data_IF_145933701774
#
_entry.id   IF_145933701774
#
_cell.length_a   1.000
_cell.length_b   1.000
_cell.length_c   1.000
_cell.angle_alpha   90.00
_cell.angle_beta   90.00
_cell.angle_gamma   90.00
#
_symmetry.space_group_name_H-M   'P 1'
#
loop_
_entity.id
_entity.type
_entity.pdbx_description
1 polymer ?
#
# COMPACT_ATOMS: atom_id res chain seq x y z
N UNK A 1 16.59 -4.79 10.11
CA UNK A 1 15.49 -5.28 10.00
C UNK A 1 14.97 -5.47 8.85
N UNK A 2 14.37 -7.07 8.85
CA UNK A 2 13.57 -7.08 7.34
C UNK A 2 12.20 -7.04 7.64
N UNK A 3 11.04 -6.25 7.18
CA UNK A 3 9.44 -6.59 6.94
C UNK A 3 9.18 -7.44 5.93
N UNK A 4 7.47 -8.28 6.41
CA UNK A 4 7.57 -8.81 5.31
C UNK A 4 5.69 -8.67 4.97
N UNK A 5 5.87 -8.79 3.98
CA UNK A 5 4.35 -8.66 2.95
C UNK A 5 3.73 -8.88 1.97
N UNK A 6 2.32 -9.93 2.36
CA UNK A 6 2.62 -10.64 0.47
C UNK A 6 0.69 -10.99 1.13
N UNK A 7 0.08 -11.43 0.23
CA UNK A 7 -0.89 -12.02 0.06
C UNK A 7 -1.08 -14.04 -0.16
N UNK A 8 -0.43 -14.36 0.69
CA UNK A 8 0.06 -15.54 0.63
C UNK A 8 -0.83 -16.39 1.91
N UNK A 9 -1.57 -16.08 2.37
CA UNK A 9 -1.84 -16.38 4.05
C UNK A 9 -0.46 -16.62 4.96
N UNK A 10 -0.73 -18.19 5.54
CA UNK A 10 0.24 -18.55 6.80
C UNK A 10 1.47 -19.34 6.56
N UNK A 11 1.22 -20.30 5.34
CA UNK A 11 2.25 -21.06 5.10
C UNK A 11 3.55 -20.59 4.21
N UNK A 12 3.63 -19.76 2.99
CA UNK A 12 4.92 -19.38 2.56
C UNK A 12 5.13 -18.81 2.66
N UNK A 13 5.06 -17.51 4.01
CA UNK A 13 5.94 -16.50 4.79
C UNK A 13 6.93 -17.38 5.22
N UNK A 14 6.91 -18.30 5.91
CA UNK A 14 7.33 -19.06 6.61
C UNK A 14 9.01 -19.55 5.82
N UNK A 15 8.76 -20.21 4.68
CA UNK A 15 9.75 -20.41 3.15
C UNK A 15 10.32 -19.33 3.38
N UNK A 16 9.89 -18.10 3.37
CA UNK A 16 10.62 -16.73 2.91
C UNK A 16 11.45 -16.71 3.86
N UNK A 17 10.87 -16.78 5.15
CA UNK A 17 11.74 -16.73 6.39
C UNK A 17 12.63 -17.31 6.90
N UNK A 18 12.44 -18.52 6.37
CA UNK A 18 13.38 -19.80 6.26
C UNK A 18 14.44 -18.85 5.49
N UNK A 19 14.34 -19.18 4.56
CA UNK A 19 15.55 -18.27 3.36
C UNK A 19 16.56 -17.34 4.01
N UNK A 20 15.64 -16.35 4.60
CA UNK A 20 16.27 -14.97 4.97
C UNK A 20 17.53 -15.44 5.96
N UNK A 21 16.61 -16.33 7.29
CA UNK A 21 17.36 -16.34 8.38
C UNK A 21 18.49 -17.70 8.04
N UNK A 22 18.44 -17.95 6.97
CA UNK A 22 19.86 -18.83 6.58
C UNK A 22 21.16 -17.94 6.06
N UNK A 23 20.63 -17.01 5.53
CA UNK A 23 21.68 -15.57 5.06
C UNK A 23 22.10 -14.28 5.67
N UNK A 24 21.17 -13.97 6.83
CA UNK A 24 21.43 -13.03 7.59
C UNK A 24 20.62 -13.01 8.34
N UNK A 25 21.21 -12.75 10.02
CA UNK A 25 20.45 -12.52 11.22
C UNK A 25 19.82 -11.33 11.67
N UNK A 26 19.03 -10.83 10.15
CA UNK A 26 18.10 -9.81 10.24
C UNK A 26 16.60 -10.26 11.41
N UNK A 27 16.42 -8.98 12.02
CA UNK A 27 15.30 -9.09 12.91
C UNK A 27 14.16 -9.35 11.63
N UNK A 28 13.00 -10.09 12.00
CA UNK A 28 11.68 -10.24 10.71
C UNK A 28 10.87 -9.84 11.51
N UNK A 29 10.07 -8.64 10.75
CA UNK A 29 8.35 -8.50 11.14
C UNK A 29 7.57 -8.40 10.15
N UNK A 30 6.52 -9.33 10.39
CA UNK A 30 5.34 -9.31 9.49
C UNK A 30 4.40 -8.24 9.51
N UNK A 31 4.33 -7.60 8.27
CA UNK A 31 3.36 -6.58 8.29
C UNK A 31 1.87 -7.11 8.02
N UNK A 32 1.76 -7.49 6.91
CA UNK A 32 0.33 -8.25 6.69
C UNK A 32 1.10 -9.54 5.62
N UNK A 33 0.03 -10.37 5.99
CA UNK A 33 0.41 -11.74 4.85
C UNK A 33 -0.95 -12.02 4.37
N UNK A 34 -2.45 -11.26 4.97
CA UNK A 34 -3.52 -11.43 3.98
C UNK A 34 -3.92 -10.22 3.89
N UNK A 35 -2.95 -9.67 2.36
CA UNK A 35 -3.17 -8.65 1.75
C UNK A 35 -4.12 -9.00 1.08
N UNK A 36 -4.86 -8.33 -0.15
CA UNK A 36 -6.23 -8.64 -1.01
C UNK A 36 -5.03 -9.38 -1.82
N UNK A 37 -6.08 -10.58 -2.04
CA UNK A 37 -5.07 -11.76 -3.18
C UNK A 37 -5.06 -11.06 -4.57
N UNK A 38 -4.05 -11.26 -5.24
CA UNK A 38 -3.64 -11.25 -6.54
C UNK A 38 -3.97 -9.45 -6.67
N UNK A 39 -4.69 -8.94 -5.63
CA UNK A 39 -4.93 -6.78 -6.16
C UNK A 39 -3.63 -6.22 -5.40
N UNK A 40 -3.00 -5.86 -6.47
CA UNK A 40 -1.85 -5.01 -6.50
C UNK A 40 -2.24 -3.44 -5.84
N UNK A 41 -3.28 -3.22 -6.21
CA UNK A 41 -3.95 -1.66 -6.03
C UNK A 41 -4.14 -1.29 -4.86
N UNK A 42 -4.91 -2.88 -3.89
CA UNK A 42 -5.45 -2.44 -2.86
C UNK A 42 -4.12 -2.95 -1.69
N UNK A 43 -3.26 -3.84 -2.41
CA UNK A 43 -1.97 -3.77 -1.56
C UNK A 43 -1.00 -2.87 -1.47
N UNK A 44 -1.04 -2.06 -2.22
CA UNK A 44 0.22 -0.93 -2.38
C UNK A 44 -0.68 0.25 -1.91
N UNK A 45 -2.04 0.73 -1.46
CA UNK A 45 -2.32 1.72 -0.49
C UNK A 45 -2.08 0.42 0.69
N UNK A 46 -2.67 -0.54 1.41
CA UNK A 46 -2.10 -0.82 2.59
C UNK A 46 -0.59 -0.48 3.24
N UNK A 47 0.37 -0.68 2.63
CA UNK A 47 1.69 -0.74 2.59
C UNK A 47 2.22 1.11 2.21
N UNK A 48 1.17 1.96 1.34
CA UNK A 48 1.68 2.91 1.78
C UNK A 48 0.96 3.38 3.22
N UNK A 49 -0.18 3.28 3.66
CA UNK A 49 -0.27 3.43 4.80
C UNK A 49 0.35 2.69 5.63
N UNK A 50 0.55 1.84 5.94
CA UNK A 50 1.90 1.08 6.85
C UNK A 50 3.19 1.18 6.82
N UNK A 51 3.81 1.32 5.75
CA UNK A 51 5.24 1.41 6.03
C UNK A 51 5.86 2.61 6.60
N UNK A 52 5.65 3.10 6.23
CA UNK A 52 6.16 4.63 6.36
C UNK A 52 6.10 4.62 8.53
N UNK A 53 5.47 4.03 9.24
CA UNK A 53 5.33 3.84 10.57
C UNK A 53 6.62 3.04 10.78
N UNK A 54 7.17 2.18 10.18
CA UNK A 54 8.28 1.62 10.54
C UNK A 54 9.69 2.00 10.20
N UNK A 55 10.67 1.86 11.40
CA UNK A 55 11.79 2.78 11.31
C UNK A 55 12.63 1.93 10.24
N UNK A 56 13.67 2.81 9.54
CA UNK A 56 14.74 2.25 8.33
C UNK A 56 14.92 0.87 7.88
N UNK A 57 14.41 0.13 7.22
CA UNK A 57 14.43 -1.13 7.28
C UNK A 57 14.26 -1.78 5.81
N UNK A 58 14.40 -3.11 5.65
CA UNK A 58 13.99 -3.79 4.28
C UNK A 58 13.07 -4.28 3.93
N UNK A 59 11.91 -3.28 3.35
CA UNK A 59 10.33 -4.31 2.93
C UNK A 59 10.43 -5.39 2.29
N UNK A 60 10.44 -6.74 2.41
CA UNK A 60 9.91 -7.55 1.25
C UNK A 60 8.27 -7.46 1.16
N UNK A 61 8.26 -6.77 -0.03
CA UNK A 61 6.88 -7.07 -0.63
C UNK A 61 6.70 -8.16 -1.60
N UNK A 62 5.49 -9.26 -1.36
CA UNK A 62 5.37 -10.21 -2.44
C UNK A 62 3.57 -10.34 -2.87
N UNK A 63 3.36 -9.10 -3.62
CA UNK A 63 1.70 -9.40 -4.02
C UNK A 63 2.17 -9.56 -5.45
N UNK A 64 2.05 -11.12 -6.02
CA UNK A 64 2.84 -11.16 -7.59
C UNK A 64 1.78 -11.85 -8.32
N UNK A 65 0.89 -11.25 -8.99
CA UNK A 65 0.15 -11.92 -9.92
C UNK A 65 0.76 -12.00 -11.27
N UNK A 66 1.72 -11.57 -11.44
CA UNK A 66 3.11 -11.89 -12.49
C UNK A 66 3.86 -13.10 -12.07
N UNK A 67 3.70 -13.29 -11.42
CA UNK A 67 4.75 -14.93 -11.07
C UNK A 67 5.33 -15.68 -12.57
N UNK A 68 6.44 -15.79 -12.87
CA UNK A 68 6.55 -16.30 -13.92
C UNK A 68 6.54 -15.92 -15.10
N UNK A 69 6.20 -15.05 -15.15
CA UNK A 69 6.23 -13.91 -16.67
C UNK A 69 7.70 -13.15 -16.60
N UNK A 70 7.57 -12.34 -17.42
CA UNK A 70 8.75 -11.10 -18.06
C UNK A 70 9.29 -10.14 -17.07
N UNK A 71 8.35 -9.71 -15.89
CA UNK A 71 7.90 -9.26 -14.55
C UNK A 71 9.38 -8.73 -14.29
N UNK A 72 9.47 -8.04 -14.30
CA UNK A 72 10.95 -7.39 -13.52
C UNK A 72 11.17 -7.79 -12.18
N UNK A 73 11.81 -8.55 -11.58
CA UNK A 73 12.38 -8.26 -9.56
C UNK A 73 12.80 -7.33 -9.39
N UNK A 74 12.95 -6.26 -8.97
CA UNK A 74 12.97 -5.01 -8.52
C UNK A 74 14.14 -4.85 -6.66
N UNK A 75 14.75 -3.75 -6.88
CA UNK A 75 14.75 -3.18 -5.45
C UNK A 75 14.94 -1.47 -5.65
N UNK A 76 13.93 -1.00 -4.62
CA UNK A 76 14.10 0.46 -4.55
C UNK A 76 14.43 1.10 -3.51
N UNK A 77 15.49 1.96 -3.12
CA UNK A 77 16.07 2.11 -2.25
C UNK A 77 15.00 3.87 -1.96
N UNK A 78 14.98 4.40 -0.91
CA UNK A 78 14.34 5.46 -0.50
C UNK A 78 15.00 5.87 0.49
N UNK A 79 16.39 6.95 0.65
CA UNK A 79 17.08 7.09 1.72
C UNK A 79 17.52 5.92 2.15
N UNK A 80 17.43 5.62 3.82
CA UNK A 80 17.40 4.25 4.28
C UNK A 80 16.81 3.01 4.15
N UNK A 81 15.61 3.38 3.73
CA UNK A 81 14.82 2.47 3.27
C UNK A 81 14.57 1.82 1.82
N UNK A 82 14.52 0.26 1.97
CA UNK A 82 14.69 -0.49 0.83
C UNK A 82 13.65 -1.06 0.49
N UNK A 83 12.63 -1.01 -0.88
CA UNK A 83 11.80 -2.24 -0.95
C UNK A 83 12.08 -3.07 -1.76
N UNK A 84 12.19 -4.60 -2.19
CA UNK A 84 12.37 -5.05 -2.59
C UNK A 84 10.69 -6.39 -2.70
N UNK A 85 10.74 -6.23 -4.54
CA UNK A 85 9.32 -7.17 -5.03
C UNK A 85 9.64 -6.84 -6.63
N UNK A 86 8.04 -7.44 -7.02
CA UNK A 86 7.94 -7.23 -8.11
C UNK A 86 7.74 -6.05 -8.67
N UNK A 87 8.19 -5.94 -9.92
CA UNK A 87 7.67 -4.24 -10.96
C UNK A 87 6.40 -4.08 -11.38
N UNK A 88 5.44 -4.54 -10.59
CA UNK A 88 3.79 -4.42 -10.65
C UNK A 88 3.50 -3.43 -10.96
N UNK A 89 3.81 -2.38 -9.86
CA UNK A 89 3.73 -0.67 -9.70
C UNK A 89 3.70 -1.14 -7.98
N UNK A 90 2.85 -2.07 -7.27
CA UNK A 90 2.72 -2.58 -5.82
C UNK A 90 4.24 -1.60 -5.12
N UNK A 91 5.65 -1.07 -5.02
CA UNK A 91 6.29 -0.55 -4.69
C UNK A 91 6.67 0.66 -4.73
N UNK A 92 5.47 1.27 -5.65
CA UNK A 92 5.75 2.71 -5.76
C UNK A 92 5.04 3.65 -4.91
N UNK A 93 3.54 3.22 -4.53
CA UNK A 93 2.85 4.31 -3.96
C UNK A 93 3.25 4.20 -1.96
N UNK A 94 4.18 3.01 -1.71
CA UNK A 94 4.83 3.28 -0.42
C UNK A 94 6.46 4.01 -0.68
N UNK A 95 6.86 3.78 -1.44
CA UNK A 95 7.89 4.72 -1.57
C UNK A 95 7.63 6.07 -1.80
N UNK A 96 7.22 6.80 -2.79
CA UNK A 96 6.70 7.79 -2.63
C UNK A 96 6.18 8.50 -1.05
N UNK A 97 5.23 7.65 -0.49
CA UNK A 97 4.65 8.22 0.79
C UNK A 97 6.27 8.30 1.63
N UNK A 98 6.57 7.15 1.97
CA UNK A 98 8.13 7.43 2.66
C UNK A 98 9.35 8.22 2.26
N UNK A 99 9.26 8.81 0.87
CA UNK A 99 9.90 9.70 0.56
C UNK A 99 9.25 11.55 0.79
N UNK A 100 8.16 11.21 0.77
CA UNK A 100 7.63 12.30 1.01
C UNK A 100 7.44 12.61 2.50
N UNK A 101 7.70 12.02 3.37
CA UNK A 101 7.99 12.21 5.07
C UNK A 101 9.20 12.10 5.86
N UNK A 102 10.35 12.45 4.73
CA UNK A 102 11.92 12.01 4.79
C UNK A 102 11.77 13.77 4.84
N UNK A 103 12.80 14.23 5.88
CA UNK A 103 13.54 15.05 5.48
C UNK A 103 14.36 15.31 4.32
N UNK A 104 14.05 16.88 3.73
CA UNK A 104 14.62 17.45 2.27
C UNK A 104 14.55 16.19 0.91
N UNK A 105 15.24 15.71 0.40
CA UNK A 105 14.78 15.60 -1.08
C UNK A 105 15.68 14.05 -0.82
N UNK A 106 15.16 13.06 -0.42
CA UNK A 106 15.68 11.59 -0.06
C UNK A 106 16.08 10.38 -1.66
N UNK A 107 17.50 10.56 -1.61
CA UNK A 107 18.39 9.74 -2.81
C UNK A 107 16.85 8.54 -2.95
N UNK A 108 16.59 8.35 -4.24
CA UNK A 108 15.79 7.40 -4.81
C UNK A 108 16.45 6.59 -6.29
N UNK A 109 16.73 5.42 -5.48
CA UNK A 109 17.57 4.74 -6.59
C UNK A 109 16.67 3.13 -6.73
N UNK A 110 16.82 2.54 -7.93
CA UNK A 110 16.07 1.57 -8.24
C UNK A 110 17.25 0.57 -8.77
N UNK A 111 16.94 -0.99 -8.77
CA UNK A 111 17.85 -1.95 -9.11
C UNK A 111 16.92 -2.72 -9.61
N UNK A 112 17.25 -3.76 -10.80
CA UNK A 112 16.94 -4.91 -11.15
C UNK A 112 17.62 -6.06 -10.73
N UNK A 113 16.81 -7.04 -10.48
CA UNK A 113 17.12 -8.40 -9.42
C UNK A 113 17.46 -9.20 -11.31
N UNK A 114 18.79 -9.53 -11.24
CA UNK A 114 19.15 -10.54 -12.01
C UNK A 114 18.61 -11.84 -11.44
N UNK A 115 17.62 -12.55 -12.27
CA UNK A 115 16.88 -13.96 -11.99
C UNK A 115 17.93 -14.81 -13.08
N UNK A 116 18.98 -15.87 -12.17
CA UNK A 116 19.87 -16.86 -13.28
C UNK A 116 18.79 -18.06 -12.25
N UNK A 117 18.30 -18.47 -13.18
CA UNK A 117 17.24 -20.34 -12.86
C UNK A 117 17.24 -19.99 -11.48
N UNK A 118 15.97 -19.61 -11.38
CA UNK A 118 15.09 -20.09 -9.47
C UNK A 118 14.60 -21.45 -9.64
N UNK A 119 15.05 -21.95 -8.65
CA UNK A 119 14.72 -23.05 -7.98
C UNK A 119 12.91 -23.79 -8.84
N UNK A 120 12.47 -22.68 -8.58
CA UNK A 120 10.77 -22.81 -8.89
C UNK A 120 10.47 -21.26 -9.88
N UNK A 121 9.56 -21.61 -10.68
CA UNK A 121 8.84 -20.63 -11.79
C UNK A 121 7.73 -19.82 -11.12
N UNK A 122 7.43 -20.66 -9.77
CA UNK A 122 5.75 -20.28 -9.11
C UNK A 122 6.21 -19.76 -7.77
N UNK A 123 7.30 -19.96 -7.17
CA UNK A 123 7.27 -19.12 -5.97
C UNK A 123 8.59 -17.84 -5.70
N UNK A 124 8.88 -16.80 -6.94
CA UNK A 124 9.71 -16.22 -6.89
C UNK A 124 9.81 -15.42 -5.44
N UNK A 125 8.78 -15.31 -4.42
CA UNK A 125 8.68 -14.92 -3.39
C UNK A 125 9.92 -15.53 -2.13
N UNK A 126 10.03 -16.88 -2.64
CA UNK A 126 11.06 -17.66 -1.82
C UNK A 126 12.54 -17.56 -2.37
N UNK A 127 12.61 -17.48 -3.66
CA UNK A 127 13.86 -18.69 -4.64
C UNK A 127 14.42 -16.74 -5.22
N UNK A 128 13.99 -15.87 -5.08
CA UNK A 128 13.55 -14.16 -5.56
C UNK A 128 14.28 -13.45 -4.87
N UNK A 129 12.83 -13.19 -3.97
CA UNK A 129 12.40 -11.94 -3.63
C UNK A 129 13.57 -12.11 -1.81
N UNK A 130 13.24 -13.68 -1.29
CA UNK A 130 14.12 -13.25 -0.16
C UNK A 130 15.16 -13.07 0.30
N UNK A 131 15.87 -14.06 -0.84
CA UNK A 131 17.23 -13.69 -0.96
C UNK A 131 17.68 -12.57 -1.54
N UNK A 132 17.16 -11.77 -2.11
CA UNK A 132 17.37 -10.13 -2.16
C UNK A 132 17.30 -9.38 -1.12
N UNK A 133 16.24 -9.52 -0.26
CA UNK A 133 16.01 -9.03 0.99
C UNK A 133 17.03 -8.96 2.08
N UNK A 134 17.82 -10.57 2.05
CA UNK A 134 19.03 -10.40 3.35
C UNK A 134 20.27 -9.94 2.43
N UNK A 135 20.27 -9.78 1.17
CA UNK A 135 21.42 -9.39 0.72
C UNK A 135 21.65 -7.95 0.35
N UNK A 136 20.38 -7.18 0.61
CA UNK A 136 20.01 -5.91 0.64
C UNK A 136 20.10 -5.63 2.69
N UNK A 137 19.62 -6.04 3.35
CA UNK A 137 20.07 -5.98 4.93
C UNK A 137 21.51 -6.19 5.21
N UNK A 138 21.85 -7.20 4.42
CA UNK A 138 23.79 -7.47 4.82
C UNK A 138 24.65 -6.24 4.23
N UNK A 139 24.52 -5.74 3.47
CA UNK A 139 25.26 -4.64 2.73
C UNK A 139 25.02 -3.46 3.39
N UNK A 140 24.03 -3.34 3.81
CA UNK A 140 22.69 -1.94 4.06
C UNK A 140 22.82 -0.94 2.72
N UNK A 141 21.77 0.39 2.59
CA UNK A 141 21.23 0.63 1.55
C UNK A 141 22.24 1.64 1.05
N UNK A 142 23.21 2.41 1.40
CA UNK A 142 24.48 2.87 1.07
C UNK A 142 25.46 1.58 -0.14
N UNK A 143 24.85 0.95 -0.10
CA UNK A 143 26.25 -0.36 -0.92
C UNK A 143 25.16 -1.57 -1.68
N UNK A 144 24.18 -1.16 -1.91
CA UNK A 144 23.41 -2.16 -3.24
C UNK A 144 23.86 -2.12 -4.32
N UNK A 145 24.92 -1.24 -5.18
CA UNK A 145 25.42 -1.62 -6.28
C UNK A 145 26.92 -2.20 -6.33
N UNK A 146 27.11 -2.89 -4.70
CA UNK A 146 27.86 -4.00 -4.72
C UNK A 146 27.21 -5.30 -4.48
N UNK A 147 26.17 -5.30 -4.54
CA UNK A 147 25.18 -6.97 -5.23
C UNK A 147 25.36 -7.06 -6.51
N UNK A 148 26.41 -8.35 -6.97
CA UNK A 148 26.61 -8.04 -8.24
C UNK A 148 25.18 -8.51 -8.89
N UNK A 149 24.33 -8.99 -8.49
CA UNK A 149 23.07 -9.27 -9.35
C UNK A 149 22.01 -8.25 -9.32
N UNK A 150 22.35 -7.12 -8.55
CA UNK A 150 21.62 -6.41 -8.51
C UNK A 150 22.00 -4.93 -10.00
N UNK A 151 21.23 -4.37 -10.89
CA UNK A 151 21.71 -3.40 -12.27
C UNK A 151 20.74 -2.53 -11.97
N UNK A 152 21.77 -1.32 -11.68
CA UNK A 152 21.00 0.08 -11.58
C UNK A 152 20.35 0.40 -12.72
N UNK A 153 18.78 0.62 -12.94
CA UNK A 153 18.14 1.46 -13.90
C UNK A 153 17.41 2.41 -13.42
N UNK A 154 16.89 3.13 -14.41
CA UNK A 154 15.99 4.52 -13.97
C UNK A 154 14.98 4.46 -13.52
N UNK A 155 14.81 5.13 -11.94
CA UNK A 155 13.41 5.01 -11.33
C UNK A 155 12.05 5.18 -12.42
N UNK A 156 12.27 5.75 -13.42
CA UNK A 156 10.99 6.15 -14.49
C UNK A 156 11.01 5.19 -15.09
N UNK A 157 11.74 4.16 -15.03
CA UNK A 157 11.39 2.84 -16.19
C UNK A 157 10.73 2.10 -15.40
N UNK A 158 10.32 2.21 -13.77
CA UNK A 158 9.68 1.19 -13.15
C UNK A 158 8.37 1.18 -13.25
N UNK A 159 7.49 0.53 -13.28
CA UNK A 159 6.17 0.41 -13.51
C UNK A 159 5.56 1.36 -12.20
N UNK A 160 4.88 2.19 -12.87
CA UNK A 160 4.11 3.13 -12.39
C UNK A 160 2.60 2.83 -11.60
N UNK A 161 2.13 3.51 -10.58
CA UNK A 161 1.10 3.09 -10.31
C UNK A 161 0.26 4.70 -9.02
N UNK A 162 -0.20 4.86 -9.67
CA UNK A 162 -0.96 6.20 -8.80
C UNK A 162 -2.37 5.70 -8.51
N UNK A 163 -2.83 6.98 -7.35
CA UNK A 163 -3.92 6.79 -7.08
C UNK A 163 -4.54 8.16 -7.62
N UNK A 164 -5.99 7.62 -8.18
CA UNK A 164 -6.35 9.31 -8.88
C UNK A 164 -6.67 10.56 -7.99
N UNK A 165 -6.16 11.56 -8.17
CA UNK A 165 -6.51 12.95 -7.62
C UNK A 165 -7.89 13.14 -7.44
N UNK A 166 -8.44 13.23 -6.63
CA UNK A 166 -9.60 14.08 -6.03
C UNK A 166 -10.04 15.16 -7.50
N UNK A 167 -11.09 15.63 -7.66
CA UNK A 167 -11.52 16.91 -8.56
C UNK A 167 -12.35 17.71 -7.09
N UNK A 168 -12.18 18.79 -6.40
CA UNK A 168 -12.48 19.50 -5.49
C UNK A 168 -12.48 20.66 -6.42
N UNK A 169 -14.61 21.58 -5.71
CA UNK A 169 -14.75 22.39 -6.90
C UNK A 169 -14.21 23.71 -6.18
N UNK A 170 -13.88 24.81 -6.59
CA UNK A 170 -12.99 26.14 -6.06
C UNK A 170 -13.37 27.21 -4.88
N UNK A 171 -15.25 26.45 -4.93
CA UNK A 171 -15.80 26.93 -3.36
C UNK A 171 -15.24 26.24 -2.73
N UNK A 172 -15.14 25.02 -2.56
CA UNK A 172 -14.74 23.94 -1.67
C UNK A 172 -16.94 23.26 -1.28
N UNK A 173 -17.65 23.17 -2.06
CA UNK A 173 -19.08 23.25 -1.49
C UNK A 173 -19.27 21.68 -1.94
N UNK A 174 -17.88 21.09 -3.00
CA UNK A 174 -18.42 20.05 -3.85
C UNK A 174 -16.42 19.00 -3.95
N UNK A 175 -17.25 17.56 -3.76
CA UNK A 175 -15.72 17.05 -4.22
C UNK A 175 -15.91 15.61 -4.86
N UNK A 176 -15.52 15.47 -6.19
CA UNK A 176 -15.35 14.17 -6.94
C UNK A 176 -14.38 13.59 -6.53
N UNK A 177 -14.30 12.08 -5.74
CA UNK A 177 -13.06 10.99 -5.82
C UNK A 177 -13.64 9.40 -6.08
N UNK A 178 -13.16 9.06 -5.66
CA UNK A 178 -13.39 7.04 -5.92
C UNK A 178 -13.05 6.82 -4.39
N UNK A 179 -13.91 5.43 -4.65
CA UNK A 179 -13.59 3.86 -3.56
C UNK A 179 -11.97 3.61 -3.49
N UNK A 180 -11.04 3.97 -3.02
CA UNK A 180 -9.50 2.97 -2.82
C UNK A 180 -9.94 1.81 -2.59
N UNK A 181 -10.20 1.74 -1.63
CA UNK A 181 -9.94 0.22 -0.80
C UNK A 181 -11.59 0.63 0.16
N UNK A 182 -11.86 -1.11 0.33
CA UNK A 182 -12.96 -1.65 1.11
C UNK A 182 -12.39 -2.13 2.04
N UNK A 183 -12.46 -1.81 3.93
CA UNK A 183 -11.63 -2.67 4.96
C UNK A 183 -12.56 -3.48 5.09
N UNK A 184 -11.37 -4.72 6.25
CA UNK A 184 -12.37 -5.85 6.26
C UNK A 184 -13.55 -5.72 7.66
N UNK A 185 -13.77 -4.29 7.96
CA UNK A 185 -14.88 -3.86 8.07
C UNK A 185 -16.02 -3.43 7.25
N UNK A 186 -16.10 -3.28 6.01
CA UNK A 186 -16.90 -2.66 4.87
C UNK A 186 -16.78 -1.26 4.64
N UNK A 187 -15.61 -0.35 5.76
CA UNK A 187 -15.46 1.08 5.55
C UNK A 187 -14.96 1.36 3.86
N UNK A 188 -15.73 1.95 3.14
CA UNK A 188 -15.10 2.50 2.20
C UNK A 188 -14.16 3.45 2.02
N UNK A 189 -12.87 3.11 2.10
CA UNK A 189 -11.75 4.39 2.28
C UNK A 189 -11.54 4.90 0.33
N UNK A 190 -11.94 6.34 0.61
CA UNK A 190 -11.84 6.93 -0.64
C UNK A 190 -10.62 8.20 -0.96
N UNK A 191 -10.22 8.67 -1.99
CA UNK A 191 -9.13 9.72 -1.94
C UNK A 191 -9.85 10.96 -1.86
N UNK A 192 -10.79 11.46 -1.05
CA UNK A 192 -11.38 12.49 -0.91
C UNK A 192 -10.57 13.04 0.71
N UNK A 193 -10.11 14.57 0.63
CA UNK A 193 -9.47 14.64 2.02
C UNK A 193 -10.96 14.68 2.99
N UNK A 194 -10.72 14.49 4.31
CA UNK A 194 -11.28 14.19 5.49
C UNK A 194 -11.50 15.80 5.43
N UNK A 195 -10.46 16.98 5.32
CA UNK A 195 -10.92 18.10 5.49
C UNK A 195 -11.80 18.92 4.46
N UNK A 196 -12.74 18.21 3.93
CA UNK A 196 -14.01 18.34 2.73
C UNK A 196 -15.17 18.48 3.77
N UNK A 197 -15.33 17.25 4.65
CA UNK A 197 -16.48 16.69 5.33
C UNK A 197 -15.87 17.84 7.09
N UNK A 198 -15.04 17.84 7.26
CA UNK A 198 -14.69 18.52 8.73
C UNK A 198 -15.24 19.95 8.84
N UNK A 199 -16.33 19.74 10.28
CA UNK A 199 -17.31 21.19 10.63
C UNK A 199 -18.98 21.06 10.05
N UNK A 200 -19.14 20.12 9.26
CA UNK A 200 -20.46 20.03 8.74
C UNK A 200 -21.07 18.94 9.28
N UNK A 201 -22.41 19.08 9.61
CA UNK A 201 -22.97 18.17 10.96
C UNK A 201 -23.71 17.18 9.66
N UNK A 202 -24.03 17.58 8.03
CA UNK A 202 -24.26 16.33 7.38
C UNK A 202 -23.81 16.68 5.59
N UNK A 203 -23.47 15.51 4.81
CA UNK A 203 -22.51 16.01 3.77
C UNK A 203 -24.12 15.23 2.90
N UNK A 204 -24.47 15.54 1.04
CA UNK A 204 -24.68 14.70 0.57
C UNK A 204 -23.63 13.68 -0.05
N UNK A 205 -23.98 12.40 0.08
CA UNK A 205 -23.00 11.29 -0.24
C UNK A 205 -23.99 10.68 -1.94
N UNK A 206 -22.63 10.95 -2.81
CA UNK A 206 -23.85 10.56 -4.11
C UNK A 206 -25.59 11.41 -4.27
N UNK A 207 -25.89 12.08 -2.99
CA UNK A 207 -26.96 12.67 -3.41
C UNK A 207 -28.26 12.48 -2.28
N UNK A 208 -27.38 11.38 -1.84
CA UNK A 208 -28.34 11.20 -0.62
C UNK A 208 -27.60 11.97 0.64
N UNK A 209 -28.57 12.72 1.68
CA UNK A 209 -28.19 13.52 3.25
C UNK A 209 -27.58 12.20 3.44
N UNK A 210 -26.64 12.25 4.81
CA UNK A 210 -25.43 11.46 5.16
C UNK A 210 -24.59 12.22 6.23
N UNK A 211 -24.95 11.51 7.88
CA UNK A 211 -24.86 12.35 8.81
C UNK A 211 -23.07 12.38 9.06
N UNK A 212 -22.47 13.42 9.23
CA UNK A 212 -21.07 13.39 9.08
C UNK A 212 -20.82 13.38 10.59
N UNK A 213 -19.99 12.26 10.96
CA UNK A 213 -19.37 12.08 12.53
C UNK A 213 -17.68 11.84 12.50
N UNK A 214 -18.24 12.24 14.21
CA UNK A 214 -16.28 12.19 14.72
C UNK A 214 -16.03 10.25 15.36
N UNK A 215 -16.98 9.95 15.31
CA UNK A 215 -17.06 8.36 15.92
C UNK A 215 -17.91 7.81 15.04
N UNK A 216 -17.89 6.22 15.10
CA UNK A 216 -19.65 5.90 14.25
C UNK A 216 -20.70 5.59 15.35
N UNK A 217 -20.71 6.27 16.59
CA UNK A 217 -21.27 6.54 18.02
C UNK A 217 -22.65 7.53 17.49
N UNK A 218 -21.96 8.18 16.02
CA UNK A 218 -23.19 9.74 16.57
C UNK A 218 -23.86 9.56 15.71
N UNK A 219 -24.32 8.29 15.06
CA UNK A 219 -25.49 7.68 14.61
C UNK A 219 -25.99 6.61 15.06
N UNK A 220 -26.97 5.92 15.24
CA UNK A 220 -27.86 4.48 15.63
C UNK A 220 -27.18 3.51 14.86
N UNK A 221 -27.38 2.22 15.33
CA UNK A 221 -26.64 1.12 15.21
C UNK A 221 -27.58 1.17 13.85
N UNK A 222 -27.03 0.53 12.93
CA UNK A 222 -27.26 -0.03 11.16
C UNK A 222 -27.63 0.93 10.39
N UNK A 223 -27.05 2.47 11.16
CA UNK A 223 -27.15 3.69 10.36
C UNK A 223 -26.25 3.96 9.81
N UNK A 224 -26.00 4.61 8.49
CA UNK A 224 -24.62 5.47 7.53
C UNK A 224 -24.28 6.84 8.46
N UNK A 225 -23.04 6.86 7.78
CA UNK A 225 -22.62 7.92 8.06
C UNK A 225 -21.40 8.33 7.55
N UNK A 226 -20.90 9.36 7.49
CA UNK A 226 -19.30 10.09 6.60
C UNK A 226 -18.41 9.85 8.16
N UNK A 227 -17.55 9.22 7.99
CA UNK A 227 -16.47 10.18 9.02
C UNK A 227 -14.96 10.30 8.09
N UNK A 228 -13.67 10.77 9.11
CA UNK A 228 -12.28 11.06 8.99
C UNK A 228 -11.97 9.86 9.19
N UNK A 229 -11.39 8.58 8.28
CA UNK A 229 -10.78 7.78 8.68
C UNK A 229 -9.24 7.95 9.11
N UNK A 230 -8.38 7.07 9.51
CA UNK A 230 -7.60 7.29 10.47
C UNK A 230 -5.99 7.57 9.51
N UNK A 231 -6.59 7.42 8.07
CA UNK A 231 -5.28 8.16 7.52
C UNK A 231 -5.59 9.11 6.82
N UNK A 232 -6.86 10.24 7.05
CA UNK A 232 -7.31 11.68 7.11
C UNK A 232 -7.86 11.60 5.42
N UNK A 233 -8.72 10.54 5.21
CA UNK A 233 -9.88 10.32 4.25
C UNK A 233 -10.85 10.22 4.55
N UNK A 234 -11.87 10.86 4.08
CA UNK A 234 -13.37 10.65 3.57
C UNK A 234 -13.82 9.14 3.98
N UNK A 235 -13.98 8.43 4.49
CA UNK A 235 -14.70 7.15 4.48
C UNK A 235 -16.61 7.09 4.79
N UNK A 236 -16.98 6.36 4.25
CA UNK A 236 -18.67 5.97 3.80
C UNK A 236 -18.68 4.69 4.90
N UNK A 237 -19.14 4.86 5.63
CA UNK A 237 -19.52 3.89 7.24
C UNK A 237 -20.71 3.54 7.45
N UNK A 238 -21.08 2.31 8.54
CA UNK A 238 -22.14 1.78 8.39
C UNK A 238 -21.84 1.99 10.32
N UNK A 239 -22.30 2.47 11.37
CA UNK A 239 -22.26 2.43 12.85
C UNK A 239 -22.70 0.82 12.94
N UNK A 240 -22.01 -0.53 13.40
CA UNK A 240 -22.19 -1.72 13.30
C UNK A 240 -22.42 -2.21 12.14
N UNK A 241 -22.28 -2.24 11.05
CA UNK A 241 -22.76 -2.59 10.10
C UNK A 241 -21.42 -2.23 8.51
N UNK A 242 -21.66 -2.94 7.46
CA UNK A 242 -20.62 -2.42 5.98
C UNK A 242 -21.41 -1.49 5.51
N UNK A 243 -20.33 -0.56 5.06
CA UNK A 243 -20.44 0.93 3.94
C UNK A 243 -20.80 0.31 2.77
N UNK A 244 -19.88 -0.87 2.39
CA UNK A 244 -19.73 -0.95 1.20
C UNK A 244 -21.32 -1.81 0.78
N UNK A 245 -22.06 -1.92 1.43
CA UNK A 245 -23.23 -2.66 1.03
C UNK A 245 -24.18 -1.74 1.66
N UNK A 246 -24.09 -0.77 2.20
CA UNK A 246 -25.17 0.32 2.48
C UNK A 246 -25.05 1.53 1.67
N UNK A 247 -23.78 1.58 1.35
CA UNK A 247 -23.80 2.74 -0.20
C UNK A 247 -23.52 2.37 -1.27
N UNK A 248 -23.96 0.91 -1.56
CA UNK A 248 -23.58 0.17 -2.82
C UNK A 248 -22.62 0.38 -3.66
N UNK A 249 -21.10 0.34 -2.71
CA UNK A 249 -19.65 0.94 -3.10
C UNK A 249 -18.74 -0.23 -3.23
N UNK A 250 -17.57 -0.09 -4.08
CA UNK A 250 -16.84 -1.47 -4.59
C UNK A 250 -15.65 -0.58 -4.67
N UNK A 251 -14.68 -0.85 -4.75
CA UNK A 251 -13.27 -0.33 -4.91
C UNK A 251 -13.12 0.27 -6.56
N UNK A 252 -12.59 1.47 -7.00
CA UNK A 252 -13.08 2.12 -7.96
C UNK A 252 -14.54 2.92 -8.61
N UNK A 253 -15.78 2.81 -7.31
CA UNK A 253 -16.56 3.20 -7.66
C UNK A 253 -16.46 5.23 -7.32
N UNK A 254 -17.09 5.76 -7.81
CA UNK A 254 -17.52 7.44 -7.52
C UNK A 254 -18.19 7.61 -6.48
N UNK A 255 -17.27 8.80 -5.59
CA UNK A 255 -18.11 8.96 -4.64
C UNK A 255 -18.07 10.58 -4.50
N UNK A 256 -19.06 11.09 -4.70
CA UNK A 256 -19.67 12.95 -4.96
C UNK A 256 -19.74 12.83 -3.51
N UNK A 257 -19.36 13.81 -3.13
CA UNK A 257 -19.47 14.67 -1.72
C UNK A 257 -19.98 16.39 -2.21
N UNK A 258 -20.77 16.52 -1.54
CA UNK A 258 -21.58 18.20 -1.64
C UNK A 258 -21.91 18.48 -0.12
N UNK A 259 -21.51 19.54 -0.29
CA UNK A 259 -21.81 20.35 1.56
C UNK A 259 -22.67 21.52 1.24
N UNK A 260 -23.65 21.37 2.17
CA UNK A 260 -25.04 22.29 2.39
C UNK A 260 -24.80 23.65 2.62
#
# INVERSE_FOLDING_TARGET
>A
MITLASDFGSAYPAAMKGVILSRSDARLVDVAHDLPRQDVRAAAFWLRETLPYFPPAVHLVVVDPGVGTDRRAVVVRVGDHVLVGPDNGVLRPPARRIADELDGEPAVDAYEIRVSDPASTTFHGRDVFAPAAADAHEVGPGSLDTIERFEAIPTESLTDLRFPTPDISEDGAGATGEVLVVDDFGNCITNLPGGIVRGHDAVEVNGEPTPVGHTFEAVARGERLVTVGSHGNVECDVNHGRGDEAFGLEPGDTVRIRVA
#
